data_IF_527367586162
#
_entry.id   IF_527367586162
#
_cell.length_a   1.000
_cell.length_b   1.000
_cell.length_c   1.000
_cell.angle_alpha   90.00
_cell.angle_beta   90.00
_cell.angle_gamma   90.00
#
_symmetry.space_group_name_H-M   'P 1'
#
loop_
_entity.id
_entity.type
_entity.pdbx_description
1 polymer ?
#
# COMPACT_ATOMS: atom_id res chain seq x y z
N UNK A 1 18.04 -7.05 5.13
CA UNK A 1 18.13 -5.70 4.12
C UNK A 1 18.10 -5.97 2.66
N UNK A 2 16.59 -5.19 2.22
CA UNK A 2 16.89 -5.82 0.94
C UNK A 2 17.76 -5.97 -0.10
N UNK A 3 18.19 -7.21 -0.91
CA UNK A 3 19.25 -6.73 -2.00
C UNK A 3 19.12 -5.23 -3.06
N UNK A 4 17.73 -5.32 -3.11
CA UNK A 4 17.67 -4.67 -4.48
C UNK A 4 17.07 -3.78 -4.18
N UNK A 5 17.27 -2.31 -4.80
CA UNK A 5 15.72 -1.36 -4.64
C UNK A 5 14.93 -1.65 -6.11
N UNK A 6 13.64 -1.28 -5.95
CA UNK A 6 12.59 -1.27 -6.86
C UNK A 6 11.19 -1.30 -6.20
N UNK A 7 9.99 -1.88 -7.22
CA UNK A 7 8.69 -1.40 -7.32
C UNK A 7 8.22 -3.37 -7.97
N UNK A 8 7.27 -3.88 -7.39
CA UNK A 8 6.85 -4.52 -8.10
C UNK A 8 5.80 -4.54 -9.05
N UNK A 9 6.77 -4.83 -10.57
CA UNK A 9 5.98 -4.77 -11.76
C UNK A 9 4.53 -4.25 -11.91
N UNK A 10 3.65 -3.12 -12.49
CA UNK A 10 2.62 -2.61 -12.66
C UNK A 10 2.36 -2.14 -11.08
N UNK A 11 3.02 -2.06 -9.88
CA UNK A 11 2.30 -1.62 -8.58
C UNK A 11 2.40 0.16 -9.01
N UNK A 12 1.07 0.59 -8.08
CA UNK A 12 1.50 2.12 -8.07
C UNK A 12 1.78 2.75 -6.77
N UNK A 13 2.32 3.99 -6.90
CA UNK A 13 2.85 4.31 -5.85
C UNK A 13 1.63 5.17 -4.39
N UNK A 14 1.31 4.94 -3.51
CA UNK A 14 0.50 4.72 -2.45
C UNK A 14 1.28 5.47 -1.51
N UNK A 15 1.55 6.73 -0.58
CA UNK A 15 2.43 6.52 0.25
C UNK A 15 1.68 6.88 1.46
N UNK A 16 1.91 5.76 2.75
CA UNK A 16 0.68 6.18 3.75
C UNK A 16 0.63 7.26 4.48
N UNK A 17 1.92 8.15 4.54
CA UNK A 17 1.89 9.74 5.36
C UNK A 17 0.57 9.85 4.11
N UNK A 18 0.37 10.05 3.30
CA UNK A 18 -0.65 11.41 2.18
C UNK A 18 -1.99 10.68 3.29
N UNK A 19 -2.30 9.47 3.75
CA UNK A 19 -3.37 9.27 4.46
C UNK A 19 -3.58 10.14 5.78
N UNK A 20 -2.60 10.79 6.14
CA UNK A 20 -2.66 11.47 7.55
C UNK A 20 -2.36 13.35 6.90
N UNK A 21 -2.94 14.05 7.75
CA UNK A 21 -2.53 15.15 8.13
C UNK A 21 -1.21 16.00 9.03
N UNK A 22 -0.57 17.32 8.78
CA UNK A 22 0.44 17.53 9.23
C UNK A 22 0.68 17.69 10.67
N UNK A 23 -0.68 16.95 11.41
CA UNK A 23 -0.17 16.61 12.90
C UNK A 23 0.05 14.71 12.67
N UNK A 24 -0.37 14.25 12.24
CA UNK A 24 -0.19 12.85 12.15
C UNK A 24 -0.91 11.91 12.30
N UNK A 25 -2.19 12.68 12.20
CA UNK A 25 -3.55 12.20 12.06
C UNK A 25 -4.30 11.38 11.27
N UNK A 26 -4.96 10.43 11.02
CA UNK A 26 -5.47 10.27 9.73
C UNK A 26 -6.78 11.23 8.98
N UNK A 27 -6.99 11.47 8.05
CA UNK A 27 -7.79 12.23 7.09
C UNK A 27 -9.28 12.04 7.45
N UNK A 28 -10.13 13.02 7.57
CA UNK A 28 -11.33 12.24 7.58
C UNK A 28 -12.10 11.37 5.94
N UNK A 29 -12.94 10.89 6.47
CA UNK A 29 -13.81 9.41 5.44
C UNK A 29 -13.88 10.53 4.32
N UNK A 30 -14.40 12.31 4.27
CA UNK A 30 -14.66 12.00 3.07
C UNK A 30 -12.95 12.68 2.27
N UNK A 31 -12.11 13.21 3.09
CA UNK A 31 -10.57 13.41 2.54
C UNK A 31 -10.15 11.81 1.93
N UNK A 32 -10.40 10.86 2.40
CA UNK A 32 -9.50 9.72 2.34
C UNK A 32 -10.53 8.93 1.09
N UNK A 33 -11.35 9.08 0.80
CA UNK A 33 -12.63 9.08 -0.48
C UNK A 33 -11.89 9.83 -1.56
N UNK A 34 -11.66 11.28 -1.16
CA UNK A 34 -11.18 11.86 -2.41
C UNK A 34 -9.53 11.20 -2.87
N UNK A 35 -9.00 10.78 -1.64
CA UNK A 35 -7.50 10.64 -1.48
C UNK A 35 -7.35 9.18 -2.32
N UNK A 36 -8.01 7.98 -1.96
CA UNK A 36 -7.86 6.76 -2.89
C UNK A 36 -9.27 7.10 -4.60
N UNK A 37 -10.07 7.84 -4.40
CA UNK A 37 -10.85 8.19 -6.06
C UNK A 37 -11.05 7.07 -6.29
N UNK A 38 -11.04 6.50 -7.75
CA UNK A 38 -11.10 5.29 -8.29
C UNK A 38 -11.02 4.60 -8.12
N UNK A 39 -10.03 3.86 -7.09
CA UNK A 39 -9.14 2.76 -6.96
C UNK A 39 -10.46 2.12 -6.02
N UNK A 40 -11.63 3.03 -5.06
CA UNK A 40 -12.73 2.47 -4.59
C UNK A 40 -13.35 1.87 -5.33
N UNK A 41 -13.25 1.54 -6.62
CA UNK A 41 -14.20 1.04 -7.52
C UNK A 41 -13.41 -0.37 -7.84
N UNK A 42 -12.03 -0.26 -8.06
CA UNK A 42 -11.00 -1.39 -7.94
C UNK A 42 -11.65 -3.06 -7.60
N UNK A 43 -11.50 -4.09 -9.03
CA UNK A 43 -11.87 -5.24 -8.77
C UNK A 43 -11.10 -5.79 -7.33
N UNK A 44 -9.93 -5.18 -7.34
CA UNK A 44 -9.21 -6.30 -6.37
C UNK A 44 -8.08 -5.00 -5.76
N UNK A 45 -7.39 -5.18 -4.35
CA UNK A 45 -6.49 -4.14 -4.07
C UNK A 45 -5.86 -4.85 -3.38
N UNK A 46 -4.39 -5.01 -3.59
CA UNK A 46 -4.06 -5.11 -2.92
C UNK A 46 -2.19 -4.53 -3.04
N UNK A 47 -2.02 -4.31 -1.08
CA UNK A 47 -1.07 -3.39 -0.69
C UNK A 47 0.19 -4.69 -0.32
N UNK A 48 1.49 -2.87 -0.66
CA UNK A 48 3.04 -4.03 -0.12
C UNK A 48 3.55 -2.44 0.46
N UNK A 49 4.71 -3.15 1.41
CA UNK A 49 5.80 -1.94 1.48
C UNK A 49 7.08 -2.45 1.41
N UNK A 50 8.07 -2.11 2.22
CA UNK A 50 9.17 -3.13 2.42
C UNK A 50 9.16 -4.25 3.23
N UNK A 51 8.82 -4.22 4.61
CA UNK A 51 8.03 -5.42 5.10
C UNK A 51 6.64 -5.75 5.44
N UNK A 52 5.79 -5.08 5.23
CA UNK A 52 4.65 -5.12 5.16
C UNK A 52 4.12 -4.40 6.17
N UNK A 53 4.62 -3.73 7.25
CA UNK A 53 3.88 -2.54 7.87
C UNK A 53 3.54 -1.34 7.95
N UNK A 54 4.20 -0.91 6.81
CA UNK A 54 3.11 0.39 6.36
C UNK A 54 2.24 0.86 5.48
N UNK A 55 2.27 -0.40 4.57
CA UNK A 55 1.29 -0.78 3.89
C UNK A 55 -0.26 -1.25 4.68
N UNK A 56 -0.16 -1.09 5.72
CA UNK A 56 -1.42 -1.57 7.04
C UNK A 56 -1.83 -0.50 7.03
N UNK A 57 -1.74 0.58 7.09
CA UNK A 57 -2.08 2.18 6.89
C UNK A 57 -2.56 2.40 6.54
N UNK A 58 -3.04 1.98 4.61
CA UNK A 58 -3.14 1.90 3.82
C UNK A 58 -4.65 1.18 3.64
N UNK A 59 -4.46 -0.22 3.84
CA UNK A 59 -4.99 -1.63 4.09
C UNK A 59 -6.78 -0.77 5.04
N UNK A 60 -5.93 -0.16 6.43
CA UNK A 60 -6.90 0.29 7.35
C UNK A 60 -7.98 1.53 6.49
N UNK A 61 -7.13 2.70 6.29
CA UNK A 61 -8.38 3.28 5.86
C UNK A 61 -9.12 3.21 4.32
N UNK A 62 -8.32 2.20 3.55
CA UNK A 62 -9.68 1.18 2.57
C UNK A 62 -10.97 0.65 3.76
N UNK A 63 -10.47 -0.16 4.35
CA UNK A 63 -11.52 -0.95 4.97
C UNK A 63 -12.52 -0.09 5.45
N UNK A 64 -12.00 1.35 6.05
CA UNK A 64 -12.58 2.45 6.84
C UNK A 64 -13.86 3.06 5.43
N UNK A 65 -13.43 3.28 4.65
CA UNK A 65 -14.25 3.46 3.61
C UNK A 65 -15.07 2.47 2.81
N UNK A 66 -15.27 1.17 3.56
CA UNK A 66 -15.83 0.11 3.25
C UNK A 66 -14.85 -0.84 2.17
N UNK A 67 -13.77 -0.77 1.70
CA UNK A 67 -12.96 -1.47 0.70
C UNK A 67 -12.10 -2.70 2.33
N UNK A 68 -13.24 -3.51 2.81
CA UNK A 68 -12.30 -4.75 3.67
C UNK A 68 -11.62 -5.92 3.10
N UNK A 69 -12.31 -5.81 2.01
CA UNK A 69 -12.25 -6.85 0.93
C UNK A 69 -10.14 -6.59 0.22
N UNK A 70 -9.52 -5.20 0.42
CA UNK A 70 -8.45 -5.18 0.72
C UNK A 70 -7.41 -6.42 1.17
N UNK A 71 -6.69 -6.61 0.06
CA UNK A 71 -5.43 -7.54 0.87
C UNK A 71 -4.18 -7.39 0.90
N UNK A 72 -3.32 -7.66 2.10
CA UNK A 72 -1.90 -7.79 2.15
C UNK A 72 -1.31 -8.60 1.70
N UNK A 73 0.03 -8.29 0.95
CA UNK A 73 1.11 -8.82 0.22
C UNK A 73 2.06 -9.00 1.65
N UNK A 74 1.69 -9.44 2.79
CA UNK A 74 2.85 -9.19 3.82
C UNK A 74 4.22 -9.45 3.77
N UNK A 75 5.04 -10.76 2.91
CA UNK A 75 5.89 -10.43 2.40
C UNK A 75 6.76 -9.11 1.65
N UNK A 76 5.59 -8.55 1.22
CA UNK A 76 6.09 -7.32 0.59
C UNK A 76 7.35 -7.28 -0.46
N UNK A 77 8.28 -5.91 -0.56
CA UNK A 77 9.41 -6.14 -1.45
C UNK A 77 10.53 -6.99 -0.64
N UNK A 78 11.02 -7.08 0.44
CA UNK A 78 11.44 -8.25 0.79
C UNK A 78 11.38 -9.81 0.65
N UNK A 79 10.12 -10.06 0.33
CA UNK A 79 10.21 -11.06 0.20
C UNK A 79 9.80 -11.33 -1.80
N UNK A 80 9.49 -10.43 -2.24
CA UNK A 80 9.43 -10.30 -3.83
C UNK A 80 10.58 -10.01 -4.06
N UNK A 81 11.78 -9.43 -3.95
CA UNK A 81 12.70 -9.26 -4.24
C UNK A 81 13.89 -10.75 -4.50
N UNK A 82 13.23 -11.71 -3.07
CA UNK A 82 14.14 -12.44 -3.17
C UNK A 82 14.31 -13.64 -4.18
N UNK A 83 12.95 -13.33 -5.21
CA UNK A 83 12.81 -14.47 -5.94
C UNK A 83 13.47 -13.66 -7.47
N UNK A 84 14.19 -12.69 -7.72
CA UNK A 84 14.09 -11.89 -8.45
C UNK A 84 15.65 -12.68 -8.90
N UNK A 85 15.47 -12.74 -10.17
CA UNK A 85 17.21 -13.41 -10.58
C UNK A 85 18.33 -12.57 -10.40
N UNK A 86 19.36 -13.50 -10.06
CA UNK A 86 20.89 -12.34 -9.43
C UNK A 86 20.70 -11.47 -10.92
N UNK A 87 21.25 -10.36 -10.73
CA UNK A 87 21.82 -9.60 -11.81
C UNK A 87 23.06 -10.33 -11.95
N UNK A 88 23.30 -10.74 -13.53
CA UNK A 88 24.86 -11.76 -13.66
C UNK A 88 26.01 -10.50 -13.80
#
# INVERSE_FOLDING_TARGET
MDPVAGHIPGAENRFWGDATDGSGRLLSDEALAVHWGELLEAEQLVGYCGSGVSACINLFTLARLGRGDAQLYAGSWSDWCSYLPADD
#
